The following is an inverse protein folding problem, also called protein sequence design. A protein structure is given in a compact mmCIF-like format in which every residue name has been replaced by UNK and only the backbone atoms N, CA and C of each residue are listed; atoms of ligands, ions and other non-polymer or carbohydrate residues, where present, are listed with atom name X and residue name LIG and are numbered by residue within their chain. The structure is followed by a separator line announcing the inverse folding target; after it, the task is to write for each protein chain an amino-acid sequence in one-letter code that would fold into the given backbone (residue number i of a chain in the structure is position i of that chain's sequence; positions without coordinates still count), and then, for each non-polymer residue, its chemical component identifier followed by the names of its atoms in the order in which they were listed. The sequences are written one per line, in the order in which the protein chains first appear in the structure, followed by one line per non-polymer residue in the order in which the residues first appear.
data_IF_596198760090
#
_entry.id   IF_596198760090
#
_cell.length_a   1.000
_cell.length_b   1.000
_cell.length_c   1.000
_cell.angle_alpha   90.00
_cell.angle_beta   90.00
_cell.angle_gamma   90.00
#
_symmetry.space_group_name_H-M   'P 1'
#
loop_
_entity.id
_entity.type
_entity.pdbx_description
1 polymer ?
#
# COMPACT_ATOMS: atom_id res chain seq x y z
N UNK A 1 18.97 -42.05 19.19
CA UNK A 1 19.96 -40.87 17.90
C UNK A 1 19.23 -40.30 17.55
N UNK A 2 20.33 -39.01 18.04
CA UNK A 2 19.99 -37.60 17.84
C UNK A 2 19.91 -36.91 16.71
N UNK A 3 18.67 -36.13 16.30
CA UNK A 3 18.65 -35.57 14.68
C UNK A 3 19.08 -34.36 15.53
N UNK A 4 20.07 -33.99 14.32
CA UNK A 4 20.77 -32.81 14.18
C UNK A 4 19.82 -32.17 13.20
N UNK A 5 19.25 -30.83 13.98
CA UNK A 5 18.68 -29.66 13.08
C UNK A 5 20.29 -28.87 12.92
N UNK A 6 19.97 -29.00 11.70
CA UNK A 6 21.59 -27.76 11.18
C UNK A 6 20.61 -26.25 10.96
N UNK A 7 21.01 -25.86 11.72
CA UNK A 7 20.94 -23.95 11.50
C UNK A 7 21.70 -23.79 10.48
N UNK A 8 20.88 -23.84 9.47
CA UNK A 8 21.49 -22.79 8.14
C UNK A 8 21.43 -21.70 8.31
N UNK A 9 22.88 -21.10 9.02
CA UNK A 9 23.14 -19.67 9.42
C UNK A 9 23.51 -18.94 7.41
N UNK A 10 22.78 -18.61 7.28
CA UNK A 10 22.60 -17.60 5.99
C UNK A 10 24.07 -16.82 6.25
N UNK A 11 25.13 -16.86 5.94
CA UNK A 11 26.13 -15.72 5.88
C UNK A 11 25.68 -14.56 4.88
N UNK A 12 25.75 -13.41 5.84
CA UNK A 12 25.62 -12.25 5.10
C UNK A 12 27.06 -11.80 4.61
N UNK A 13 27.06 -12.44 3.33
CA UNK A 13 28.13 -11.64 2.16
C UNK A 13 27.86 -10.29 2.91
N UNK A 14 29.50 -10.01 3.21
CA UNK A 14 29.85 -8.47 3.36
C UNK A 14 29.75 -8.30 1.79
N UNK A 15 29.05 -7.66 1.32
CA UNK A 15 28.75 -7.10 -0.06
C UNK A 15 30.02 -6.23 -0.18
N UNK A 16 30.43 -5.92 -1.61
CA UNK A 16 31.70 -4.78 -1.54
C UNK A 16 31.20 -3.68 -1.86
N UNK A 17 31.86 -2.90 -1.42
CA UNK A 17 31.25 -0.96 -1.54
C UNK A 17 30.91 -0.94 -2.85
N UNK A 18 31.15 -1.61 -3.97
CA UNK A 18 30.26 -1.93 -5.22
C UNK A 18 29.17 -2.27 -5.09
N UNK A 19 28.68 -3.01 -4.39
CA UNK A 19 27.41 -3.96 -4.28
C UNK A 19 26.62 -3.22 -3.19
N UNK A 20 26.85 -2.18 -2.90
CA UNK A 20 25.33 -1.57 -1.82
C UNK A 20 24.97 -0.44 -2.57
N UNK A 21 23.26 -1.10 -2.50
CA UNK A 21 22.56 -0.01 -3.83
C UNK A 21 22.67 0.80 -2.56
N UNK A 22 22.25 2.83 -3.26
CA UNK A 22 22.31 3.77 -2.51
C UNK A 22 21.01 4.18 -3.11
N UNK A 23 20.20 4.85 -2.02
CA UNK A 23 18.77 5.05 -2.20
C UNK A 23 18.90 6.51 -1.47
N UNK A 24 17.68 7.21 -1.84
CA UNK A 24 17.31 8.47 -1.14
C UNK A 24 15.66 7.93 -0.51
N UNK A 25 15.20 9.07 0.26
CA UNK A 25 14.14 8.70 0.90
C UNK A 25 13.59 10.19 0.48
N UNK A 26 12.20 10.39 -0.05
CA UNK A 26 11.83 11.70 -0.43
C UNK A 26 10.15 11.54 0.41
N UNK A 27 9.99 12.11 1.26
CA UNK A 27 9.26 12.25 2.18
C UNK A 27 9.76 11.47 3.62
N UNK A 28 10.16 12.47 4.56
CA UNK A 28 10.45 11.63 5.43
C UNK A 28 9.44 11.97 7.09
N UNK A 29 8.16 11.35 6.32
CA UNK A 29 7.07 11.61 8.07
C UNK A 29 7.08 10.12 8.53
N UNK A 30 6.09 10.09 8.80
CA UNK A 30 6.28 8.39 9.91
C UNK A 30 6.55 7.37 9.23
N UNK A 31 6.24 7.56 8.05
CA UNK A 31 6.25 6.33 7.23
C UNK A 31 7.14 6.31 6.33
N UNK A 32 7.77 7.46 6.19
CA UNK A 32 9.07 7.38 5.40
C UNK A 32 10.74 7.03 6.21
N UNK A 33 10.10 7.48 7.88
CA UNK A 33 11.34 7.36 8.61
C UNK A 33 11.17 5.45 8.94
N UNK A 34 10.27 5.23 8.89
CA UNK A 34 10.05 3.50 8.91
C UNK A 34 10.90 3.19 8.08
N UNK A 35 10.58 3.31 6.85
CA UNK A 35 11.16 2.29 5.96
C UNK A 35 12.82 3.02 5.83
N UNK A 36 13.03 4.16 5.94
CA UNK A 36 14.26 4.59 5.98
C UNK A 36 15.14 3.71 7.00
N UNK A 37 14.95 3.17 8.38
CA UNK A 37 14.76 2.33 9.04
C UNK A 37 15.01 0.89 8.64
N UNK A 38 14.13 0.19 7.69
CA UNK A 38 14.02 -1.05 7.38
C UNK A 38 15.32 -1.20 5.84
N UNK A 39 15.21 -0.59 4.99
CA UNK A 39 16.42 -0.11 4.25
C UNK A 39 17.44 -0.68 4.67
N UNK A 40 17.59 0.59 5.49
CA UNK A 40 19.22 0.38 6.63
C UNK A 40 19.58 -0.89 6.81
N UNK A 41 18.51 -1.26 7.64
CA UNK A 41 18.55 -2.49 8.23
C UNK A 41 19.21 -3.69 7.76
N UNK A 42 18.56 -4.18 6.50
CA UNK A 42 18.80 -4.51 5.14
C UNK A 42 20.04 -4.18 4.24
N UNK A 43 20.74 -3.40 4.65
CA UNK A 43 22.40 -2.99 4.52
C UNK A 43 22.32 -2.15 2.92
N UNK A 44 20.60 -1.30 2.40
CA UNK A 44 21.19 0.05 1.71
C UNK A 44 21.48 0.99 2.50
N UNK A 45 22.83 1.68 1.75
CA UNK A 45 22.95 3.49 1.85
C UNK A 45 22.02 4.41 1.87
N UNK A 46 21.22 4.78 2.78
CA UNK A 46 20.59 5.83 2.68
C UNK A 46 21.41 7.04 2.45
N UNK A 47 21.77 7.55 1.66
CA UNK A 47 23.00 8.56 1.00
C UNK A 47 21.74 9.83 0.85
N UNK A 48 20.15 10.32 0.82
CA UNK A 48 19.80 11.39 0.59
C UNK A 48 18.50 10.86 1.39
N UNK A 49 18.01 12.27 2.22
CA UNK A 49 16.84 13.02 2.74
C UNK A 49 16.46 13.97 1.88
N UNK A 50 14.88 13.82 1.58
CA UNK A 50 14.07 15.00 1.06
C UNK A 50 12.90 15.12 1.44
N UNK A 51 12.55 15.81 2.28
CA UNK A 51 11.18 16.78 2.57
C UNK A 51 10.89 18.42 2.65
N UNK A 52 10.12 18.45 2.29
CA UNK A 52 9.81 20.20 2.61
C UNK A 52 9.20 20.70 3.71
N UNK A 53 9.36 19.81 4.86
CA UNK A 53 8.70 20.03 6.12
C UNK A 53 10.43 19.91 7.32
N UNK A 54 10.98 21.10 7.37
CA UNK A 54 12.37 20.56 8.38
C UNK A 54 12.03 19.44 9.64
N UNK A 55 11.07 19.70 10.11
CA UNK A 55 11.36 18.59 11.48
C UNK A 55 11.40 17.25 10.94
N UNK A 56 10.52 16.74 9.86
CA UNK A 56 10.51 15.51 8.83
C UNK A 56 11.81 15.72 8.66
N UNK A 57 12.37 16.14 7.73
CA UNK A 57 13.61 16.38 6.84
C UNK A 57 14.85 15.97 8.03
N UNK A 58 14.73 16.48 9.30
CA UNK A 58 15.50 16.74 10.51
C UNK A 58 15.56 15.45 11.01
N UNK A 59 14.64 14.44 11.19
CA UNK A 59 13.94 13.11 11.85
C UNK A 59 14.71 12.06 10.97
N UNK A 60 14.52 12.78 9.21
CA UNK A 60 14.90 11.58 8.66
C UNK A 60 16.77 11.19 8.19
N UNK A 61 17.38 11.90 8.76
CA UNK A 61 18.42 12.79 8.67
C UNK A 61 19.21 12.02 9.64
N UNK A 62 18.52 11.67 10.98
CA UNK A 62 19.04 11.28 12.14
C UNK A 62 18.82 9.34 11.92
N UNK A 63 18.07 8.78 11.25
CA UNK A 63 18.09 7.50 10.72
C UNK A 63 18.99 7.39 9.75
N UNK A 64 18.83 7.86 8.38
CA UNK A 64 19.62 8.00 7.84
C UNK A 64 21.03 7.48 7.66
N UNK A 65 21.72 7.20 6.64
CA UNK A 65 23.23 6.28 6.87
C UNK A 65 24.15 7.70 7.18
N UNK A 66 25.50 7.70 7.87
CA UNK A 66 26.06 8.89 8.31
C UNK A 66 26.82 9.22 6.94
N UNK A 67 26.50 11.13 6.92
CA UNK A 67 27.51 11.86 5.87
C UNK A 67 25.85 11.72 4.59
N UNK A 68 24.64 11.00 5.20
CA UNK A 68 23.75 11.27 4.13
C UNK A 68 22.99 13.32 3.86
N UNK A 69 22.84 13.45 2.68
CA UNK A 69 22.79 14.55 2.30
C UNK A 69 20.72 15.16 2.32
N UNK A 70 21.06 16.16 3.14
CA UNK A 70 19.70 16.88 2.81
C UNK A 70 19.04 17.41 1.45
N UNK A 71 18.05 17.68 1.26
CA UNK A 71 16.91 18.11 0.22
C UNK A 71 15.75 18.67 0.86
N UNK A 72 15.10 19.62 0.08
CA UNK A 72 14.18 19.98 -0.15
C UNK A 72 13.34 20.35 -1.13
N UNK A 73 14.29 19.75 -2.02
CA UNK A 73 13.64 19.18 -3.51
C UNK A 73 13.84 18.07 -4.01
N UNK A 74 13.18 17.31 -4.34
CA UNK A 74 13.18 15.60 -5.10
C UNK A 74 13.76 15.88 -6.62
N UNK A 75 13.59 16.82 -7.09
CA UNK A 75 14.24 17.00 -8.35
C UNK A 75 15.73 17.17 -8.30
N UNK A 76 16.22 17.57 -7.07
CA UNK A 76 17.31 18.38 -6.69
C UNK A 76 18.37 16.36 -6.55
N UNK A 77 17.24 15.95 -5.34
CA UNK A 77 17.51 14.09 -5.38
C UNK A 77 17.82 13.14 -6.63
N UNK A 78 17.08 13.40 -7.89
CA UNK A 78 17.01 12.86 -8.93
C UNK A 78 18.40 13.28 -10.31
N UNK A 79 18.57 14.56 -9.72
CA UNK A 79 19.99 14.89 -10.28
C UNK A 79 21.38 13.61 -9.57
N UNK A 80 20.92 13.67 -8.84
CA UNK A 80 22.85 12.35 -8.18
C UNK A 80 22.49 11.44 -8.57
N UNK A 81 23.62 11.29 -9.62
CA UNK A 81 23.72 10.15 -10.63
C UNK A 81 24.41 8.67 -9.82
N UNK A 82 25.09 9.13 -8.76
CA UNK A 82 24.79 8.30 -7.12
C UNK A 82 23.65 7.43 -7.10
N UNK A 83 22.74 7.86 -7.03
CA UNK A 83 21.71 7.24 -6.57
C UNK A 83 20.84 6.11 -7.30
N UNK A 84 20.95 4.69 -7.25
CA UNK A 84 20.08 3.57 -7.54
C UNK A 84 18.74 4.04 -7.51
N UNK A 85 18.03 4.30 -6.43
CA UNK A 85 16.39 4.01 -6.15
C UNK A 85 16.65 5.37 -5.49
N UNK A 86 15.09 5.14 -5.05
CA UNK A 86 14.39 6.49 -4.59
C UNK A 86 12.97 6.02 -4.05
N UNK A 87 12.76 5.79 -2.65
CA UNK A 87 11.97 5.58 -1.67
C UNK A 87 11.01 7.00 -1.58
N UNK A 88 9.56 6.69 -2.35
CA UNK A 88 8.67 7.68 -1.68
C UNK A 88 7.84 7.28 -0.95
N UNK A 89 7.14 8.38 0.05
CA UNK A 89 6.76 8.04 0.99
C UNK A 89 6.07 9.24 1.24
N UNK A 90 5.55 10.22 0.26
CA UNK A 90 4.72 11.28 0.42
C UNK A 90 3.37 11.21 0.06
N UNK A 91 2.81 12.45 0.25
CA UNK A 91 0.98 12.60 0.50
C UNK A 91 0.58 11.90 -1.11
N UNK A 92 -0.32 10.87 -1.09
CA UNK A 92 -0.90 10.61 -2.47
C UNK A 92 -0.79 10.94 -3.60
N UNK A 93 -1.15 12.60 -3.63
CA UNK A 93 -1.51 13.20 -5.15
C UNK A 93 -0.15 13.67 -5.22
N UNK A 94 1.03 13.46 -4.82
CA UNK A 94 2.52 13.13 -5.08
C UNK A 94 2.97 12.26 -5.97
N UNK A 95 2.74 11.01 -5.42
CA UNK A 95 3.05 9.85 -5.63
C UNK A 95 3.30 9.30 -7.43
N UNK A 96 2.26 10.11 -8.65
CA UNK A 96 2.04 9.64 -9.40
C UNK A 96 3.26 10.43 -10.09
N UNK A 97 3.61 11.90 -10.24
CA UNK A 97 4.71 12.40 -10.50
C UNK A 97 5.77 11.95 -10.14
N UNK A 98 6.17 11.67 -8.94
CA UNK A 98 7.22 11.97 -7.96
C UNK A 98 7.85 10.42 -9.11
N UNK A 99 6.93 9.45 -8.69
CA UNK A 99 7.48 8.14 -9.25
C UNK A 99 7.44 8.00 -11.00
N UNK A 100 7.43 8.76 -11.72
CA UNK A 100 7.43 8.95 -13.45
C UNK A 100 8.48 9.88 -13.20
N UNK A 101 8.63 11.26 -12.49
CA UNK A 101 10.06 11.41 -12.91
C UNK A 101 11.41 10.70 -12.36
N UNK A 102 11.17 10.28 -11.68
CA UNK A 102 12.33 9.05 -10.73
C UNK A 102 12.62 8.18 -11.99
N UNK A 103 11.53 7.08 -11.97
CA UNK A 103 11.89 6.35 -13.53
C UNK A 103 12.54 7.01 -14.71
N UNK A 104 12.29 8.59 -14.99
CA UNK A 104 12.85 8.95 -15.93
C UNK A 104 14.28 9.28 -15.96
N UNK A 105 14.28 9.44 -14.49
CA UNK A 105 15.38 9.70 -14.06
C UNK A 105 16.54 8.68 -13.76
N UNK A 106 16.10 7.47 -14.30
CA UNK A 106 17.31 6.14 -14.42
C UNK A 106 17.21 6.11 -12.77
N UNK A 107 16.14 6.12 -11.87
CA UNK A 107 15.81 5.74 -10.89
C UNK A 107 15.33 4.17 -10.71
N UNK A 108 15.68 3.07 -9.56
CA UNK A 108 14.39 2.42 -9.43
C UNK A 108 13.32 3.10 -7.78
N UNK A 109 12.22 2.46 -7.93
CA UNK A 109 11.39 2.81 -7.09
C UNK A 109 10.59 2.42 -6.45
N UNK A 110 11.28 2.26 -4.88
CA UNK A 110 9.80 2.10 -3.70
C UNK A 110 8.84 2.81 -3.36
N UNK A 111 7.26 2.91 -4.51
CA UNK A 111 6.37 3.60 -4.01
C UNK A 111 5.56 3.43 -3.14
N UNK A 112 5.11 4.22 -1.83
CA UNK A 112 3.91 3.52 -0.62
C UNK A 112 2.97 3.59 -1.82
N UNK A 113 1.50 3.05 -1.32
CA UNK A 113 0.05 2.98 -1.58
C UNK A 113 -0.26 4.02 -0.93
N UNK A 114 -1.48 4.69 -1.75
CA UNK A 114 -2.06 4.38 -2.83
C UNK A 114 -1.28 4.61 -4.30
N UNK A 115 -0.81 3.66 -5.04
CA UNK A 115 -0.10 3.77 -6.19
C UNK A 115 -0.28 5.19 -6.70
N UNK A 116 -1.68 5.65 -6.75
CA UNK A 116 -1.88 6.83 -7.27
C UNK A 116 -3.06 7.57 -6.77
N UNK A 117 -3.83 8.93 -7.41
CA UNK A 117 -4.51 9.70 -6.55
C UNK A 117 -5.82 9.38 -7.96
N UNK A 118 -5.40 8.72 -8.92
CA UNK A 118 -6.47 9.10 -10.25
C UNK A 118 -5.83 7.41 -10.87
N UNK A 119 -6.75 7.16 -11.64
CA UNK A 119 -6.91 6.19 -12.82
C UNK A 119 -6.00 6.61 -14.06
N UNK A 120 -5.93 7.82 -14.35
CA UNK A 120 -5.00 8.39 -15.17
C UNK A 120 -3.04 8.29 -15.19
N UNK A 121 -3.07 9.03 -13.61
CA UNK A 121 -1.87 9.02 -12.86
C UNK A 121 -1.54 7.32 -13.38
N UNK A 122 -2.02 6.61 -12.22
CA UNK A 122 -1.67 5.16 -12.38
C UNK A 122 -1.29 4.35 -13.77
N UNK A 123 -2.21 4.74 -14.63
CA UNK A 123 -1.53 3.91 -16.49
C UNK A 123 -0.63 5.27 -16.91
N UNK A 124 -0.22 6.55 -16.25
CA UNK A 124 0.77 6.91 -16.98
C UNK A 124 2.04 6.19 -16.13
N UNK A 125 2.40 5.94 -15.01
CA UNK A 125 2.85 5.62 -14.11
C UNK A 125 3.29 3.85 -14.75
N UNK A 126 2.47 3.20 -15.03
CA UNK A 126 2.57 1.86 -15.93
C UNK A 126 3.57 2.07 -17.10
N UNK A 127 3.00 2.83 -17.98
CA UNK A 127 3.13 3.32 -19.15
C UNK A 127 5.01 3.79 -18.83
N UNK A 128 5.04 4.43 -17.74
CA UNK A 128 6.67 4.85 -17.87
C UNK A 128 7.44 3.48 -17.22
N UNK A 129 7.30 3.28 -16.52
CA UNK A 129 8.03 2.29 -15.73
C UNK A 129 8.17 0.88 -17.22
N UNK A 130 7.27 0.89 -17.65
CA UNK A 130 7.54 -0.69 -18.73
C UNK A 130 8.61 0.34 -19.94
N UNK A 131 8.31 1.29 -19.93
CA UNK A 131 9.02 2.76 -21.33
C UNK A 131 10.48 2.50 -20.51
N UNK A 132 10.63 2.61 -19.40
CA UNK A 132 12.21 3.05 -18.76
C UNK A 132 12.96 1.45 -18.12
N UNK A 133 12.28 0.13 -18.39
CA UNK A 133 12.56 -0.51 -17.60
C UNK A 133 12.79 -0.57 -16.33
N UNK A 134 12.52 0.06 -15.80
CA UNK A 134 12.97 0.51 -14.18
C UNK A 134 11.87 -0.66 -13.24
N UNK A 135 12.39 -1.18 -12.11
CA UNK A 135 12.12 -1.66 -10.95
C UNK A 135 11.19 -0.50 -10.35
N UNK A 136 9.62 -1.10 -9.99
CA UNK A 136 9.04 -0.13 -9.12
C UNK A 136 7.98 -1.41 -8.70
N UNK A 137 8.34 -0.76 -7.60
CA UNK A 137 7.21 -1.69 -6.27
C UNK A 137 6.55 -0.85 -5.57
N UNK A 138 5.27 -1.08 -5.29
CA UNK A 138 4.33 -0.63 -4.64
C UNK A 138 4.15 -0.62 -3.56
N UNK A 139 3.83 -0.29 -2.56
CA UNK A 139 4.01 -0.33 -1.22
C UNK A 139 2.57 -1.53 -0.40
N UNK A 140 2.31 -2.78 -1.38
CA UNK A 140 1.38 -3.65 -0.66
C UNK A 140 1.70 -4.64 -0.29
N UNK A 141 2.65 -4.55 1.16
CA UNK A 141 3.45 -5.63 2.17
C UNK A 141 2.65 -6.77 2.05
N UNK A 142 1.17 -7.11 2.14
CA UNK A 142 0.45 -8.15 1.70
C UNK A 142 1.37 -9.64 0.56
N UNK A 143 1.35 -9.01 -0.14
CA UNK A 143 1.86 -9.81 -1.32
C UNK A 143 3.67 -10.17 -0.72
N UNK A 144 3.92 -9.77 0.53
CA UNK A 144 5.37 -10.70 1.08
C UNK A 144 5.16 -11.17 1.98
N UNK A 145 4.40 -11.61 2.51
CA UNK A 145 3.71 -12.12 3.68
C UNK A 145 3.82 -13.34 3.79
N UNK A 146 4.20 -14.39 4.45
CA UNK A 146 3.74 -15.63 4.18
C UNK A 146 2.45 -16.43 4.21
N UNK A 147 2.14 -15.56 5.79
CA UNK A 147 0.26 -15.99 5.87
C UNK A 147 -0.25 -15.35 4.41
N UNK A 148 -0.32 -14.62 4.06
CA UNK A 148 -1.26 -14.10 2.69
C UNK A 148 -0.48 -14.97 1.46
N UNK A 149 0.56 -15.15 1.16
CA UNK A 149 1.39 -16.08 -0.03
C UNK A 149 0.83 -17.60 0.13
N UNK A 150 0.65 -18.06 1.19
CA UNK A 150 0.31 -19.30 1.35
C UNK A 150 -1.56 -19.37 1.48
N UNK A 151 -1.88 -18.64 2.16
CA UNK A 151 -3.50 -18.43 1.66
C UNK A 151 -3.36 -18.36 0.15
N UNK A 152 -2.49 -17.55 -0.86
CA UNK A 152 -2.86 -17.46 -2.29
C UNK A 152 -2.63 -18.94 -3.15
N UNK A 153 -1.90 -19.49 -2.75
CA UNK A 153 -1.30 -20.67 -3.04
C UNK A 153 -2.76 -21.65 -2.81
N UNK A 154 -3.30 -22.05 -1.45
CA UNK A 154 -4.67 -22.17 -1.56
C UNK A 154 -5.57 -22.15 -2.45
N UNK A 155 -5.71 -20.85 -2.77
CA UNK A 155 -6.43 -20.27 -4.05
C UNK A 155 -6.14 -21.06 -5.12
N UNK A 156 -5.03 -20.83 -5.63
CA UNK A 156 -4.48 -21.12 -7.13
C UNK A 156 -4.01 -22.20 -7.21
N UNK A 157 -4.37 -23.38 -6.25
CA UNK A 157 -4.67 -24.76 -6.36
C UNK A 157 -5.61 -25.46 -5.97
N UNK A 158 -7.21 -24.70 -6.41
CA UNK A 158 -8.04 -24.96 -6.78
C UNK A 158 -8.83 -25.20 -5.65
N UNK A 159 -8.34 -25.23 -4.32
CA UNK A 159 -8.85 -25.98 -2.85
C UNK A 159 -10.52 -25.55 -2.73
N UNK A 160 -10.65 -24.31 -3.14
CA UNK A 160 -11.81 -23.74 -3.05
C UNK A 160 -13.17 -23.73 -4.03
N UNK A 161 -12.75 -24.64 -4.91
CA UNK A 161 -13.72 -24.37 -6.17
C UNK A 161 -13.87 -23.50 -6.63
N UNK A 162 -14.82 -23.13 -7.26
CA UNK A 162 -15.41 -21.83 -7.62
C UNK A 162 -15.65 -20.94 -6.91
N UNK A 163 -15.07 -19.78 -6.32
CA UNK A 163 -15.69 -18.38 -5.78
C UNK A 163 -16.01 -17.27 -6.38
N UNK A 164 -17.56 -17.27 -6.08
CA UNK A 164 -18.65 -15.79 -5.85
C UNK A 164 -18.66 -15.37 -5.48
N UNK A 165 -18.32 -15.04 -4.09
CA UNK A 165 -18.30 -13.83 -3.02
C UNK A 165 -17.22 -14.06 -2.26
N UNK A 166 -16.33 -12.70 -2.17
CA UNK A 166 -15.39 -12.41 -1.45
C UNK A 166 -16.39 -11.44 -0.37
N UNK A 167 -16.25 -11.51 0.93
CA UNK A 167 -16.29 -10.23 1.52
C UNK A 167 -15.06 -9.80 2.51
N UNK A 168 -15.43 -9.01 3.18
CA UNK A 168 -14.26 -8.00 3.59
C UNK A 168 -14.75 -6.88 4.58
N UNK A 169 -14.27 -7.16 5.86
CA UNK A 169 -14.16 -5.97 6.83
C UNK A 169 -12.99 -5.25 7.18
N UNK A 170 -13.16 -4.35 8.43
CA UNK A 170 -11.94 -3.58 8.64
C UNK A 170 -12.51 -2.76 9.58
N UNK A 171 -12.77 -2.70 11.10
CA UNK A 171 -13.17 -2.47 11.92
C UNK A 171 -11.86 -1.87 12.77
N UNK A 172 -12.18 -0.61 13.60
CA UNK A 172 -11.12 0.12 14.05
C UNK A 172 -11.78 1.26 15.38
N UNK A 173 -10.73 1.25 16.03
CA UNK A 173 -11.27 2.96 16.56
C UNK A 173 -10.48 3.96 16.44
N UNK A 174 -11.03 5.11 15.78
CA UNK A 174 -10.05 6.01 15.73
C UNK A 174 -10.45 7.81 16.44
N UNK A 175 -9.56 7.84 17.27
CA UNK A 175 -10.11 9.66 18.28
C UNK A 175 -9.95 10.53 17.66
N UNK A 176 -9.81 11.43 17.91
CA UNK A 176 -10.29 12.83 17.19
C UNK A 176 -8.64 13.50 17.10
N UNK A 177 -8.58 14.47 15.97
CA UNK A 177 -6.97 14.47 16.09
C UNK A 177 -6.72 15.22 17.45
N UNK A 178 -5.44 15.37 17.81
CA UNK A 178 -4.51 16.21 18.71
C UNK A 178 -4.40 17.76 17.93
N UNK A 179 -4.47 18.71 18.88
CA UNK A 179 -3.85 20.40 18.29
C UNK A 179 -1.96 19.68 17.79
N UNK A 180 -1.86 20.78 16.96
CA UNK A 180 -0.76 20.64 16.15
C UNK A 180 -0.07 21.76 15.67
N UNK A 181 0.96 21.79 16.08
CA UNK A 181 1.45 23.27 15.47
C UNK A 181 2.60 22.87 14.63
N UNK A 182 2.79 23.76 13.63
CA UNK A 182 3.83 24.02 12.70
C UNK A 182 5.44 24.34 13.62
N UNK A 183 6.19 23.53 13.62
CA UNK A 183 7.70 23.72 14.42
C UNK A 183 8.49 24.42 12.96
N UNK A 184 9.26 24.72 12.80
CA UNK A 184 10.01 24.58 11.70
C UNK A 184 9.52 25.44 10.59
N UNK A 185 10.57 25.15 9.36
CA UNK A 185 10.16 25.63 7.91
C UNK A 185 9.46 25.00 7.55
N UNK A 186 8.48 25.03 6.75
CA UNK A 186 7.52 23.81 5.73
C UNK A 186 7.68 24.94 4.40
N UNK A 187 7.73 24.53 3.31
CA UNK A 187 7.55 24.73 2.33
C UNK A 187 5.96 24.33 1.88
N UNK A 188 4.99 25.37 1.78
CA UNK A 188 3.84 25.33 1.42
C UNK A 188 3.53 25.01 0.14
N UNK A 189 4.06 25.41 -0.96
CA UNK A 189 4.33 25.57 -2.33
C UNK A 189 4.34 24.09 -2.77
N UNK A 190 5.41 23.72 -2.55
CA UNK A 190 6.06 22.56 -3.15
C UNK A 190 4.90 21.39 -2.20
N UNK A 191 4.93 21.62 -1.12
CA UNK A 191 4.25 20.63 -0.55
C UNK A 191 2.43 20.57 -1.25
N UNK A 192 1.81 21.31 -1.49
CA UNK A 192 0.98 21.45 -2.30
C UNK A 192 0.62 21.10 -3.76
N UNK A 193 2.25 21.35 -4.26
CA UNK A 193 2.22 20.82 -5.32
C UNK A 193 1.33 20.48 -7.08
N UNK A 194 0.65 19.84 -7.18
CA UNK A 194 -0.36 19.42 -8.03
C UNK A 194 -1.77 19.48 -7.87
N UNK A 195 -1.78 19.64 -6.11
CA UNK A 195 -3.36 19.84 -5.80
C UNK A 195 -3.44 21.72 -5.88
N UNK A 196 -5.01 21.55 -5.73
CA UNK A 196 -5.55 23.13 -5.75
C UNK A 196 -4.98 24.01 -4.59
N UNK A 197 -4.25 25.27 -5.14
CA UNK A 197 -3.24 26.29 -4.85
C UNK A 197 -4.17 26.88 -3.26
N UNK A 198 -3.99 26.77 -2.72
CA UNK A 198 -4.77 27.43 -0.55
C UNK A 198 -3.50 27.94 -0.34
N UNK A 199 -3.81 28.91 0.71
CA UNK A 199 -3.23 29.08 2.15
C UNK A 199 -3.04 28.08 2.96
N UNK A 200 -1.44 28.27 3.71
CA UNK A 200 -0.98 27.18 4.63
C UNK A 200 -2.50 27.45 5.98
N UNK A 201 -2.67 25.83 5.99
CA UNK A 201 -3.57 25.16 6.64
C UNK A 201 -3.05 23.92 7.51
N UNK A 202 -2.44 24.22 8.75
CA UNK A 202 -2.04 23.51 9.81
C UNK A 202 -2.60 21.96 9.79
N UNK A 203 -4.00 22.67 10.15
CA UNK A 203 -4.83 21.29 10.24
C UNK A 203 -4.52 20.36 9.31
N UNK A 204 -4.87 20.76 8.05
CA UNK A 204 -4.87 20.07 6.73
C UNK A 204 -3.56 19.32 5.96
N UNK A 205 -2.34 19.88 6.25
CA UNK A 205 -1.12 19.84 6.42
C UNK A 205 -0.59 18.43 7.44
N UNK A 206 -1.07 18.53 8.77
CA UNK A 206 -0.86 17.55 9.29
C UNK A 206 -1.96 16.06 9.23
N UNK A 207 -3.06 16.82 8.84
CA UNK A 207 -4.32 15.81 8.42
C UNK A 207 -4.70 15.03 7.27
N UNK A 208 -3.74 15.45 6.08
CA UNK A 208 -3.42 15.37 4.50
C UNK A 208 -4.84 14.48 4.27
N UNK A 209 -4.25 13.08 4.77
CA UNK A 209 -4.66 11.85 4.55
C UNK A 209 -6.33 12.15 4.48
N UNK A 210 -6.67 12.78 5.05
CA UNK A 210 -8.33 12.85 5.31
C UNK A 210 -9.22 13.92 4.20
N UNK A 211 -8.45 14.18 3.42
CA UNK A 211 -9.03 15.45 2.52
C UNK A 211 -8.96 15.21 1.07
N UNK A 212 -9.89 15.29 0.46
CA UNK A 212 -10.10 14.87 -1.08
C UNK A 212 -8.87 15.35 -1.77
N UNK A 213 -8.20 16.49 -1.66
CA UNK A 213 -7.43 17.08 -2.64
C UNK A 213 -5.84 16.36 -2.33
N UNK A 214 -5.64 15.68 -0.78
CA UNK A 214 -4.78 15.05 -1.28
C UNK A 214 -4.57 13.04 -1.10
N UNK A 215 -5.72 13.06 -1.05
CA UNK A 215 -6.20 11.09 -0.59
C UNK A 215 -7.15 11.16 -0.32
N UNK A 216 -7.75 9.74 -0.29
CA UNK A 216 -8.89 9.38 -0.08
C UNK A 216 -9.37 8.65 1.45
N UNK A 217 -8.64 9.00 2.32
CA UNK A 217 -8.27 8.67 3.39
C UNK A 217 -8.67 7.36 3.76
N UNK A 218 -9.45 6.94 5.01
CA UNK A 218 -9.18 5.40 5.43
C UNK A 218 -9.89 4.99 5.02
N UNK A 219 -11.17 5.37 3.79
CA UNK A 219 -11.32 4.34 2.32
C UNK A 219 -10.54 4.12 1.49
N UNK A 220 -9.86 5.14 1.03
CA UNK A 220 -8.70 4.63 -0.07
C UNK A 220 -7.27 3.64 0.96
N UNK A 221 -6.87 4.57 2.07
CA UNK A 221 -5.90 3.83 2.33
C UNK A 221 -5.78 2.12 3.23
N UNK A 222 -7.07 1.87 3.68
CA UNK A 222 -7.46 0.37 3.87
C UNK A 222 -7.71 -0.53 2.63
N UNK A 223 -8.86 0.19 1.63
CA UNK A 223 -9.36 -0.41 1.00
C UNK A 223 -7.52 -0.90 -0.13
N UNK A 224 -6.82 -0.18 -0.31
CA UNK A 224 -5.85 -0.51 -1.02
C UNK A 224 -4.76 -1.87 -0.64
N UNK A 225 -4.92 -1.69 0.56
CA UNK A 225 -4.72 -3.39 0.89
C UNK A 225 -5.28 -4.54 0.93
N UNK A 226 -6.98 -4.07 0.99
CA UNK A 226 -8.16 -5.36 0.82
C UNK A 226 -7.87 -5.37 -0.54
N UNK A 227 -8.13 -4.77 -1.49
CA UNK A 227 -8.45 -4.40 -3.31
C UNK A 227 -7.57 -5.16 -3.50
N UNK A 228 -6.25 -4.65 -3.63
CA UNK A 228 -5.18 -5.41 -3.49
C UNK A 228 -5.30 -7.14 -3.15
N UNK A 229 -5.23 -7.36 -2.07
CA UNK A 229 -4.95 -8.71 -1.67
C UNK A 229 -6.27 -9.68 -2.70
N UNK A 230 -7.83 -8.66 -2.62
CA UNK A 230 -8.78 -9.48 -3.22
C UNK A 230 -8.49 -9.63 -5.40
N UNK A 231 -7.87 -8.76 -5.59
CA UNK A 231 -7.41 -9.10 -7.11
C UNK A 231 -6.04 -9.77 -7.26
N UNK A 232 -5.31 -9.78 -6.18
CA UNK A 232 -4.21 -10.44 -6.26
C UNK A 232 -4.68 -11.93 -6.08
N UNK A 233 -5.42 -12.47 -4.95
CA UNK A 233 -5.97 -13.72 -5.03
C UNK A 233 -6.79 -14.21 -6.26
N UNK A 234 -7.60 -13.31 -6.71
CA UNK A 234 -8.83 -13.72 -7.68
C UNK A 234 -7.98 -13.78 -9.27
N UNK A 235 -6.91 -12.97 -9.57
CA UNK A 235 -5.96 -12.66 -10.47
C UNK A 235 -6.96 -11.76 -11.51
N UNK A 236 -7.48 -10.51 -10.92
CA UNK A 236 -8.59 -9.91 -11.40
C UNK A 236 -7.46 -8.66 -11.58
N UNK A 237 -7.75 -7.91 -13.01
CA UNK A 237 -6.74 -6.57 -13.35
C UNK A 237 -7.93 -5.21 -12.91
N UNK A 238 -9.31 -5.53 -13.12
CA UNK A 238 -10.36 -4.10 -13.35
C UNK A 238 -11.76 -4.66 -12.84
N UNK A 239 -12.43 -4.02 -12.02
CA UNK A 239 -14.00 -4.46 -12.14
C UNK A 239 -14.60 -4.01 -13.22
N UNK A 240 -15.82 -4.56 -13.10
CA UNK A 240 -16.70 -4.20 -14.14
C UNK A 240 -17.81 -3.16 -13.63
N UNK A 241 -17.83 -2.86 -12.25
CA UNK A 241 -18.57 -1.32 -11.83
C UNK A 241 -17.89 -1.88 -10.24
N UNK A 242 -17.80 -0.62 -9.84
CA UNK A 242 -17.90 -0.26 -8.37
C UNK A 242 -19.17 0.74 -7.59
N UNK A 243 -19.84 -0.05 -6.50
CA UNK A 243 -20.59 1.09 -5.88
C UNK A 243 -19.92 1.34 -4.97
N UNK A 244 -19.77 2.81 -3.71
CA UNK A 244 -19.84 2.89 -2.45
C UNK A 244 -20.57 4.02 -2.07
N UNK A 245 -21.04 3.27 -0.92
CA UNK A 245 -21.91 4.46 -0.01
C UNK A 245 -21.04 4.41 1.69
N UNK A 246 -21.32 5.58 2.21
CA UNK A 246 -20.85 6.13 3.34
C UNK A 246 -21.62 6.89 4.09
N UNK A 247 -21.11 6.62 5.70
CA UNK A 247 -21.89 8.29 6.42
C UNK A 247 -21.18 9.53 6.42
N UNK A 248 -21.10 10.21 6.58
CA UNK A 248 -20.51 11.56 7.02
C UNK A 248 -19.56 11.68 7.85
N UNK A 249 -18.40 12.44 7.84
CA UNK A 249 -17.12 11.99 8.59
C UNK A 249 -17.81 12.07 10.13
N UNK A 250 -17.33 11.37 10.87
CA UNK A 250 -17.26 12.08 12.33
C UNK A 250 -16.48 12.76 13.08
N UNK A 251 -15.11 12.02 12.56
CA UNK A 251 -14.22 13.02 12.49
C UNK A 251 -14.08 14.63 11.87
N UNK A 252 -14.06 15.49 13.05
CA UNK A 252 -14.54 17.17 12.88
C UNK A 252 -13.21 17.62 11.84
N UNK A 253 -13.75 18.44 11.31
CA UNK A 253 -12.84 19.44 10.24
C UNK A 253 -12.52 18.40 8.85
N UNK A 254 -12.85 17.59 8.22
CA UNK A 254 -12.33 16.49 7.77
C UNK A 254 -13.34 15.99 6.88
N UNK A 255 -12.98 15.78 5.49
CA UNK A 255 -14.39 15.44 4.25
C UNK A 255 -14.27 13.84 3.79
N UNK A 256 -13.63 12.95 4.30
CA UNK A 256 -13.47 11.75 4.24
C UNK A 256 -14.15 10.93 4.94
N UNK A 257 -15.16 10.01 4.82
CA UNK A 257 -16.28 9.60 5.44
C UNK A 257 -14.86 8.21 6.78
N UNK A 258 -15.15 7.84 7.56
CA UNK A 258 -14.75 6.91 8.26
C UNK A 258 -15.47 5.46 8.46
N UNK A 259 -16.62 5.56 7.58
CA UNK A 259 -17.46 4.33 8.10
C UNK A 259 -17.96 4.08 6.30
N UNK A 260 -17.80 3.51 5.78
CA UNK A 260 -18.29 3.23 4.38
C UNK A 260 -18.46 1.51 3.98
N UNK A 261 -19.25 1.27 2.62
CA UNK A 261 -19.22 0.02 2.18
C UNK A 261 -18.43 -0.10 0.50
N UNK A 262 -17.95 -0.64 0.05
CA UNK A 262 -17.52 -0.60 -1.33
C UNK A 262 -17.75 -2.20 -1.68
N UNK A 263 -18.60 -2.01 -3.16
CA UNK A 263 -19.30 -3.28 -3.87
C UNK A 263 -18.71 -3.24 -4.84
N UNK A 264 -18.31 -4.06 -5.17
CA UNK A 264 -17.28 -4.57 -6.21
C UNK A 264 -17.85 -6.01 -7.41
N UNK A 265 -17.86 -5.89 -8.92
CA UNK A 265 -18.49 -6.41 -9.68
C UNK A 265 -17.14 -7.01 -10.82
N UNK A 266 -16.83 -7.83 -11.08
CA UNK A 266 -15.99 -8.58 -11.64
C UNK A 266 -16.18 -9.68 -12.94
N UNK A 267 -15.55 -9.39 -13.50
CA UNK A 267 -15.70 -9.37 -15.48
C UNK A 267 -15.28 -11.25 -15.32
N UNK A 268 -14.63 -11.55 -14.15
CA UNK A 268 -14.58 -13.40 -13.62
C UNK A 268 -15.77 -14.00 -12.75
N UNK A 269 -17.09 -13.04 -13.34
CA UNK A 269 -17.95 -13.39 -12.47
C UNK A 269 -17.95 -13.66 -10.63
N UNK A 270 -17.39 -13.17 -10.31
CA UNK A 270 -17.63 -13.24 -8.65
C UNK A 270 -17.78 -11.45 -8.57
N UNK A 271 -18.48 -11.67 -6.99
CA UNK A 271 -19.00 -10.14 -6.36
C UNK A 271 -18.10 -9.87 -4.96
N UNK A 272 -17.35 -9.27 -4.98
CA UNK A 272 -16.91 -8.56 -3.73
C UNK A 272 -16.77 -7.39 -2.97
N UNK A 273 -17.09 -7.36 -1.56
CA UNK A 273 -17.34 -6.49 -0.98
C UNK A 273 -16.08 -6.04 -0.11
N UNK A 274 -15.90 -4.99 0.54
CA UNK A 274 -15.18 -4.28 1.59
C UNK A 274 -16.30 -3.30 2.20
N UNK A 275 -16.07 -3.49 4.05
CA UNK A 275 -17.05 -2.30 4.98
C UNK A 275 -15.26 -2.38 5.74
N UNK A 276 -15.79 -0.71 5.63
CA UNK A 276 -14.89 0.64 6.58
C UNK A 276 -15.66 0.77 7.97
N UNK A 277 -14.91 0.51 9.25
CA UNK A 277 -16.01 0.86 10.50
C UNK A 277 -14.46 1.53 11.37
N UNK A 278 -14.73 2.72 11.26
CA UNK A 278 -13.47 3.50 12.43
C UNK A 278 -13.60 4.10 13.50
N UNK A 279 -15.53 4.15 13.43
CA UNK A 279 -15.89 4.53 14.87
C UNK A 279 -16.74 3.24 15.38
N UNK A 280 -16.29 2.23 15.10
CA UNK A 280 -16.68 0.58 15.30
C UNK A 280 -15.51 0.40 16.97
N UNK A 281 -16.79 -0.78 17.24
CA UNK A 281 -15.32 -1.47 18.53
C UNK A 281 -14.53 -2.26 17.70
N UNK A 282 -12.97 -1.95 18.23
CA UNK A 282 -12.25 -2.38 18.05
C UNK A 282 -11.96 -4.27 18.18
N UNK A 283 -11.88 -5.12 17.50
CA UNK A 283 -11.64 -6.29 17.98
C UNK A 283 -10.18 -6.91 18.12
N UNK A 284 -10.22 -8.10 17.97
CA UNK A 284 -8.86 -8.44 17.94
C UNK A 284 -8.09 -8.85 17.13
N UNK A 285 -6.71 -8.66 17.07
CA UNK A 285 -6.16 -8.30 15.62
C UNK A 285 -6.35 -9.47 14.34
N UNK A 286 -7.01 -10.74 15.12
CA UNK A 286 -7.41 -11.65 14.23
C UNK A 286 -8.93 -11.18 13.12
N UNK A 287 -9.63 -10.31 14.20
CA UNK A 287 -11.09 -10.05 13.60
C UNK A 287 -11.06 -8.71 13.01
N UNK A 288 -9.98 -7.70 13.42
CA UNK A 288 -10.08 -6.16 13.02
C UNK A 288 -9.98 -5.76 11.56
N UNK A 289 -9.65 -7.14 10.79
CA UNK A 289 -9.75 -6.93 9.41
C UNK A 289 -9.82 -8.25 9.40
N UNK A 290 -11.01 -8.76 8.10
CA UNK A 290 -10.50 -10.06 7.76
C UNK A 290 -11.51 -10.12 6.33
N UNK A 291 -10.78 -10.92 5.50
CA UNK A 291 -11.08 -11.12 3.97
C UNK A 291 -11.37 -12.59 3.91
N UNK A 292 -12.95 -13.09 3.26
CA UNK A 292 -13.26 -14.18 3.37
C UNK A 292 -13.35 -14.60 2.40
N UNK A 293 -12.81 -15.76 1.37
CA UNK A 293 -13.30 -16.02 0.04
C UNK A 293 -13.81 -17.54 -0.02
N UNK A 294 -15.14 -17.15 -0.59
CA UNK A 294 -16.30 -17.97 -0.09
C UNK A 294 -16.55 -18.74 -1.62
N UNK A 295 -15.68 -20.08 -1.50
CA UNK A 295 -15.91 -21.28 -2.26
C UNK A 295 -17.50 -21.92 -2.52
N UNK A 296 -17.43 -23.44 -3.17
CA UNK A 296 -18.64 -24.10 -3.49
C UNK A 296 -18.75 -24.72 -1.89
N UNK A 297 -17.57 -25.46 -1.29
CA UNK A 297 -17.50 -26.28 -0.47
C UNK A 297 -16.77 -25.47 0.84
N UNK A 298 -15.76 -25.06 0.85
CA UNK A 298 -14.59 -24.66 1.83
C UNK A 298 -14.51 -23.01 1.73
N UNK A 299 -14.43 -21.95 2.50
CA UNK A 299 -14.03 -20.72 2.98
C UNK A 299 -12.86 -20.59 3.31
N UNK A 300 -12.14 -19.85 2.98
CA UNK A 300 -10.74 -19.23 3.43
C UNK A 300 -11.15 -17.54 4.01
N UNK A 301 -11.26 -18.05 5.46
CA UNK A 301 -11.09 -16.50 5.88
C UNK A 301 -9.21 -16.12 5.90
N UNK A 302 -8.75 -14.92 5.87
CA UNK A 302 -7.87 -14.49 5.63
C UNK A 302 -7.73 -13.10 6.68
N UNK A 303 -6.82 -13.13 8.11
CA UNK A 303 -7.12 -11.98 8.90
C UNK A 303 -5.82 -11.51 8.58
N UNK A 304 -5.34 -10.51 9.22
CA UNK A 304 -4.67 -9.36 9.16
C UNK A 304 -2.88 -10.28 9.45
N UNK A 305 -2.76 -11.67 10.27
CA UNK A 305 -1.67 -12.46 10.51
C UNK A 305 -1.89 -13.58 10.56
N UNK A 306 -3.20 -14.00 10.11
CA UNK A 306 -3.51 -15.79 10.06
C UNK A 306 -4.58 -15.81 9.04
N UNK A 307 -4.61 -17.53 8.44
CA UNK A 307 -5.76 -17.20 8.02
C UNK A 307 -6.11 -18.52 8.25
N UNK A 308 -7.15 -19.32 8.40
CA UNK A 308 -8.06 -20.68 8.47
C UNK A 308 -8.93 -20.62 7.37
N UNK A 309 -9.28 -22.15 6.88
CA UNK A 309 -9.94 -22.92 6.27
C UNK A 309 -10.93 -23.53 6.65
N UNK A 310 -12.34 -23.18 6.17
CA UNK A 310 -12.80 -24.00 6.93
C UNK A 310 -14.20 -24.97 5.86
N UNK A 311 -14.11 -26.22 6.44
CA UNK A 311 -15.01 -26.60 5.27
C UNK A 311 -16.62 -26.69 5.51
N UNK A 312 -17.55 -27.04 4.93
CA UNK A 312 -19.30 -27.24 4.92
C UNK A 312 -18.92 -28.32 5.53
N UNK A 313 -19.96 -27.69 6.92
CA UNK A 313 -20.72 -28.23 7.64
C UNK A 313 -21.53 -28.43 8.68
N UNK A 314 -22.91 -29.22 8.96
CA UNK A 314 -23.79 -29.02 9.63
C UNK A 314 -23.89 -28.48 11.10
N UNK A 315 -23.01 -29.01 11.61
CA UNK A 315 -21.83 -28.76 12.78
C UNK A 315 -22.32 -27.28 13.66
N UNK A 316 -22.91 -27.54 14.53
CA UNK A 316 -23.17 -26.42 14.86
C UNK A 316 -22.04 -24.86 15.19
N UNK A 317 -21.11 -25.72 15.56
CA UNK A 317 -19.64 -25.44 16.04
C UNK A 317 -18.32 -25.04 14.67
N UNK A 318 -18.59 -24.36 14.09
CA UNK A 318 -17.63 -24.17 13.12
C UNK A 318 -15.73 -24.48 13.11
N UNK A 319 -15.35 -25.42 12.75
CA UNK A 319 -13.90 -26.09 12.99
C UNK A 319 -13.16 -25.77 11.78
N UNK A 320 -11.84 -24.60 11.93
CA UNK A 320 -11.10 -25.31 10.69
C UNK A 320 -10.21 -26.42 10.68
N UNK A 321 -10.33 -26.53 9.16
CA UNK A 321 -9.35 -28.27 8.71
C UNK A 321 -7.84 -27.55 8.63
N UNK A 322 -7.56 -26.50 8.63
CA UNK A 322 -6.15 -25.83 8.43
C UNK A 322 -6.33 -24.25 8.87
N UNK A 323 -5.10 -23.83 9.64
CA UNK A 323 -5.02 -22.62 10.23
C UNK A 323 -3.62 -22.14 9.94
N UNK A 324 -3.18 -21.25 10.14
CA UNK A 324 -2.06 -20.52 10.70
C UNK A 324 -2.29 -19.23 10.84
N UNK A 325 -1.27 -19.22 12.18
CA UNK A 325 -1.48 -17.40 13.00
C UNK A 325 0.17 -17.12 13.10
N UNK A 326 0.29 -15.88 12.91
CA UNK A 326 1.73 -15.39 13.10
C UNK A 326 1.48 -14.29 14.08
N UNK A 327 0.77 -14.01 15.37
CA UNK A 327 0.47 -12.66 16.30
C UNK A 327 1.68 -11.67 16.32
N UNK A 328 1.17 -10.70 16.01
CA UNK A 328 2.39 -9.45 16.07
C UNK A 328 3.62 -9.68 15.02
N UNK A 329 3.16 -10.33 13.93
CA UNK A 329 4.27 -10.49 13.10
C UNK A 329 4.40 -9.61 11.95
N UNK A 330 2.94 -9.56 11.33
CA UNK A 330 2.89 -8.46 9.93
C UNK A 330 3.31 -7.40 10.15
N UNK A 331 3.55 -5.97 10.57
CA UNK A 331 4.11 -4.84 10.28
C UNK A 331 5.60 -4.86 10.29
N UNK A 332 6.57 -5.55 11.14
CA UNK A 332 7.41 -5.45 10.55
C UNK A 332 8.14 -6.94 9.65
N UNK A 333 7.88 -8.04 10.02
CA UNK A 333 7.86 -9.23 9.17
C UNK A 333 7.29 -8.93 7.54
N UNK A 334 5.99 -8.33 7.07
CA UNK A 334 5.90 -8.28 6.33
C UNK A 334 6.49 -7.12 5.06
N UNK A 335 6.78 -5.70 6.18
CA UNK A 335 7.18 -5.09 5.57
C UNK A 335 9.06 -4.89 5.32
N UNK A 336 10.07 -5.92 6.00
CA UNK A 336 11.35 -6.40 6.10
C UNK A 336 11.04 -7.63 4.51
N UNK A 337 9.96 -8.58 4.62
CA UNK A 337 10.21 -9.52 3.38
C UNK A 337 10.18 -8.66 2.06
N UNK A 338 9.24 -7.68 2.03
CA UNK A 338 8.28 -6.82 0.78
C UNK A 338 9.82 -5.89 0.20
N UNK A 339 10.51 -5.24 1.26
CA UNK A 339 11.96 -4.26 0.79
C UNK A 339 13.20 -4.99 0.69
N UNK A 340 12.81 -6.59 1.13
CA UNK A 340 13.93 -7.48 0.39
C UNK A 340 13.95 -7.69 -0.67
N UNK A 341 12.59 -8.37 -1.09
CA UNK A 341 12.32 -8.27 -2.46
C UNK A 341 12.15 -7.14 -3.21
N UNK A 342 12.11 -6.22 -3.09
CA UNK A 342 12.48 -4.77 -3.76
C UNK A 342 13.87 -4.61 -4.33
N UNK A 343 14.72 -4.86 -3.17
CA UNK A 343 16.17 -4.66 -3.49
C UNK A 343 16.63 -6.48 -4.28
N UNK A 344 16.15 -7.18 -4.20
CA UNK A 344 16.45 -8.63 -5.07
C UNK A 344 16.06 -8.54 -6.31
N UNK A 345 14.68 -7.64 -6.50
CA UNK A 345 14.61 -7.02 -7.61
C UNK A 345 15.70 -5.86 -8.67
N UNK A 346 15.82 -4.99 -8.11
CA UNK A 346 16.67 -4.43 -8.51
C UNK A 346 17.84 -5.22 -9.06
N UNK A 347 18.83 -6.27 -8.53
CA UNK A 347 19.75 -6.64 -8.64
C UNK A 347 19.43 -7.62 -9.77
N UNK A 348 18.18 -8.56 -9.68
CA UNK A 348 17.91 -9.73 -10.53
C UNK A 348 16.68 -8.56 -11.88
N UNK A 349 16.44 -7.68 -12.06
CA UNK A 349 15.97 -6.66 -12.47
C UNK A 349 14.63 -7.67 -13.31
N UNK A 350 14.14 -8.56 -12.38
CA UNK A 350 12.73 -9.40 -12.47
C UNK A 350 11.68 -8.53 -11.47
N UNK A 351 10.47 -8.51 -12.19
CA UNK A 351 9.41 -7.62 -11.34
C UNK A 351 8.98 -8.17 -10.66
N UNK A 352 9.00 -7.05 -9.34
CA UNK A 352 8.73 -7.46 -7.59
C UNK A 352 7.04 -8.18 -7.75
N UNK A 353 6.93 -8.32 -6.39
CA UNK A 353 5.95 -8.95 -5.24
C UNK A 353 4.75 -8.21 -5.75
N UNK A 354 4.95 -6.86 -5.69
CA UNK A 354 3.53 -5.96 -5.61
C UNK A 354 3.99 -4.93 -6.81
N UNK A 355 3.72 -5.74 -8.38
CA UNK A 355 4.51 -4.80 -9.55
C UNK A 355 3.30 -3.29 -9.53
N UNK A 356 3.33 -2.78 -10.73
CA UNK A 356 2.56 -1.56 -10.93
C UNK A 356 1.04 -2.26 -11.59
N UNK A 357 1.15 -2.61 -12.33
CA UNK A 357 -0.49 -3.63 -12.95
C UNK A 357 -0.97 -3.51 -11.51
N UNK A 358 -0.88 -4.73 -10.87
CA UNK A 358 -1.32 -4.72 -9.45
C UNK A 358 -1.29 -3.35 -8.71
N UNK A 359 -0.89 -2.48 -8.44
CA UNK A 359 -1.02 -1.24 -8.12
C UNK A 359 -2.00 -0.46 -9.33
N UNK A 360 -2.21 -0.19 -10.45
CA UNK A 360 -3.37 0.44 -11.18
C UNK A 360 -4.17 -0.42 -11.14
N UNK A 361 -4.72 -1.71 -10.82
CA UNK A 361 -5.39 -2.78 -10.72
C UNK A 361 -6.51 -2.14 -9.81
N UNK A 362 -5.74 -1.86 -8.42
CA UNK A 362 -6.44 -1.67 -7.44
C UNK A 362 -6.52 -0.09 -7.16
N UNK A 363 -6.07 0.76 -8.15
CA UNK A 363 -6.12 2.13 -8.29
C UNK A 363 -7.80 2.53 -8.99
N UNK A 364 -7.77 1.38 -9.97
CA UNK A 364 -8.91 1.60 -10.97
C UNK A 364 -10.13 1.84 -9.54
N UNK A 365 -10.15 0.50 -8.56
CA UNK A 365 -11.16 0.36 -7.68
C UNK A 365 -11.28 1.48 -7.07
N UNK A 366 -10.07 2.06 -6.29
CA UNK A 366 -10.33 2.91 -5.70
C UNK A 366 -11.02 4.50 -5.84
N UNK A 367 -10.38 4.77 -7.01
CA UNK A 367 -10.81 5.85 -7.65
C UNK A 367 -12.36 5.58 -7.77
N UNK A 368 -12.54 4.53 -8.25
CA UNK A 368 -14.49 4.17 -8.74
C UNK A 368 -15.23 4.22 -7.38
N UNK A 369 -14.39 3.89 -6.25
CA UNK A 369 -15.03 4.00 -5.34
C UNK A 369 -15.75 5.13 -4.60
N UNK A 370 -14.22 6.53 -4.88
CA UNK A 370 -14.56 8.03 -4.63
C UNK A 370 -15.27 8.64 -5.28
N UNK A 371 -15.65 7.99 -6.21
CA UNK A 371 -16.74 8.82 -7.49
C UNK A 371 -18.11 8.33 -7.17
N UNK A 372 -18.13 7.08 -7.41
CA UNK A 372 -19.11 6.26 -6.46
C UNK A 372 -19.61 7.40 -5.26
N UNK A 373 -18.65 7.23 -3.58
CA UNK A 373 -19.50 8.19 -2.80
C UNK A 373 -19.84 9.32 -3.01
N UNK A 374 -18.82 10.14 -3.72
CA UNK A 374 -19.23 11.27 -3.88
C UNK A 374 -20.47 11.69 -4.83
N UNK A 375 -20.48 10.74 -6.14
CA UNK A 375 -22.15 10.86 -6.82
C UNK A 375 -23.24 10.22 -6.70
N UNK A 376 -22.98 9.25 -5.57
CA UNK A 376 -24.29 8.35 -4.96
C UNK A 376 -24.86 7.49 -6.13
N UNK A 377 -23.77 7.24 -7.22
CA UNK A 377 -23.99 6.41 -8.23
C UNK A 377 -23.34 5.01 -8.59
N UNK A 378 -23.68 3.90 -8.90
CA UNK A 378 -22.78 2.96 -9.77
C UNK A 378 -21.96 3.66 -10.59
N UNK A 379 -20.54 3.35 -10.67
CA UNK A 379 -19.43 3.80 -11.67
C UNK A 379 -19.16 2.35 -12.45
N UNK A 380 -19.37 2.33 -13.79
CA UNK A 380 -18.79 1.38 -14.74
C UNK A 380 -17.68 1.37 -15.59
N UNK A 381 -16.43 0.70 -15.52
CA UNK A 381 -15.34 1.00 -16.00
C UNK A 381 -15.31 0.24 -17.45
N UNK A 382 -14.57 0.60 -18.53
CA UNK A 382 -14.48 0.43 -19.80
C UNK A 382 -13.11 0.00 -19.66
N UNK A 383 -12.50 -1.26 -19.91
CA UNK A 383 -11.25 -1.73 -19.74
C UNK A 383 -10.67 -0.95 -21.42
N UNK A 384 -11.43 -1.20 -22.63
CA UNK A 384 -10.86 -0.64 -23.85
C UNK A 384 -10.49 0.53 -23.74
N UNK A 385 -11.02 1.64 -23.28
CA UNK A 385 -10.86 2.77 -22.91
C UNK A 385 -10.22 3.59 -21.90
N UNK A 386 -9.96 2.94 -20.76
CA UNK A 386 -9.62 3.14 -19.66
C UNK A 386 -10.47 4.16 -18.70
N UNK A 387 -11.83 4.69 -19.40
CA UNK A 387 -12.54 5.54 -18.95
C UNK A 387 -13.41 5.29 -18.18
N UNK A 388 -14.07 5.59 -17.02
CA UNK A 388 -15.45 5.16 -16.17
C UNK A 388 -16.72 6.00 -16.67
N UNK A 389 -17.69 5.62 -16.84
CA UNK A 389 -19.05 5.93 -16.55
C UNK A 389 -19.83 5.80 -15.51
N UNK A 390 -21.03 6.98 -15.16
CA UNK A 390 -22.01 6.66 -14.60
C UNK A 390 -23.43 6.25 -15.15
#
# INVERSE_FOLDING_TARGET
MTSRREFVLASAAVLGANDRIRAAVIGSGGRGQLLTGEFKELGTEIAAVCDVYEPNLNAGLKIASTGAKAYNDYRRVLEDKALDAVIIATPDHWHARMAIDAVEAGKDVYLEKPMAHTIAEGADIVKAVRRTGRVVQVGTQRRSFDVWIEGKQIVDAGKLGNIRLVSSIWLNRQGDFPERKLEGKLDWQQWLGPAAKRDLDAFRFFNWYYFFDYSGGLLVGQAAHVVDAIQWFMNSKYPLAVTCSGGKPNLKGVEVTDTASILMEYPENYFATFTLGYKAMRYHTFNDQLTQFHGERVRLDMGRESYALYPETSAMELKPVAEKKQPGAFWKTATTAHVRNFLECIRSRKDPNAPVEGGQATNIVLTMALDSLRSGKRIQYNPETGRVRS
#
